data_IF_871342836572
#
_entry.id   IF_871342836572
#
_cell.length_a   1.000
_cell.length_b   1.000
_cell.length_c   1.000
_cell.angle_alpha   90.00
_cell.angle_beta   90.00
_cell.angle_gamma   90.00
#
_symmetry.space_group_name_H-M   'P 1'
#
loop_
_entity.id
_entity.type
_entity.pdbx_description
1 polymer ?
#
# COMPACT_ATOMS: atom_id res chain seq x y z
N UNK A 1 7.15 19.35 21.95
CA UNK A 1 7.92 19.08 20.53
C UNK A 1 8.50 20.74 20.01
N UNK A 2 9.35 21.13 20.16
CA UNK A 2 9.75 22.77 19.62
C UNK A 2 10.35 22.12 18.53
N UNK A 3 10.10 22.69 17.18
CA UNK A 3 11.00 22.01 15.77
C UNK A 3 11.74 23.35 15.76
N UNK A 4 12.67 23.10 14.44
CA UNK A 4 13.54 23.66 14.17
C UNK A 4 13.20 24.95 13.45
N UNK A 5 13.29 26.29 13.25
CA UNK A 5 13.15 27.05 12.38
C UNK A 5 13.52 27.17 10.84
N UNK A 6 12.49 26.96 10.17
CA UNK A 6 13.41 27.00 8.26
C UNK A 6 12.90 28.36 7.82
N UNK A 7 13.66 28.88 6.71
CA UNK A 7 13.49 30.02 5.78
C UNK A 7 13.24 29.45 4.42
N UNK A 8 13.15 28.41 4.45
CA UNK A 8 13.14 27.65 2.91
C UNK A 8 12.83 26.40 2.47
N UNK A 9 11.32 25.87 2.23
CA UNK A 9 10.99 24.23 2.02
C UNK A 9 11.16 24.12 0.68
N UNK A 10 11.90 23.00 0.73
CA UNK A 10 12.21 22.17 -0.46
C UNK A 10 11.02 21.03 -0.42
N UNK A 11 10.14 20.53 -1.21
CA UNK A 11 9.61 19.42 -1.87
C UNK A 11 9.30 19.20 -2.82
N UNK A 12 8.91 17.62 -2.58
CA UNK A 12 8.40 16.99 -3.88
C UNK A 12 7.25 17.60 -4.34
N UNK A 13 7.10 17.21 -5.82
CA UNK A 13 6.05 17.80 -6.70
C UNK A 13 5.62 16.51 -7.61
N UNK A 14 5.81 14.84 -7.43
CA UNK A 14 5.13 14.21 -8.16
C UNK A 14 3.41 14.52 -8.74
N UNK A 15 2.89 14.70 -7.56
CA UNK A 15 1.71 15.59 -8.20
C UNK A 15 0.92 16.76 -8.12
N UNK A 16 2.01 17.53 -8.04
CA UNK A 16 1.94 18.84 -7.94
C UNK A 16 0.75 19.70 -9.24
N UNK A 17 0.31 19.00 -9.80
CA UNK A 17 -0.82 19.77 -10.91
C UNK A 17 -1.80 19.65 -10.57
N UNK A 18 -3.12 20.64 -10.71
CA UNK A 18 -4.25 20.85 -10.03
C UNK A 18 -5.03 19.43 -10.66
N UNK A 19 -4.53 19.05 -11.64
CA UNK A 19 -5.42 17.84 -12.47
C UNK A 19 -4.86 16.23 -11.47
N UNK A 20 -4.11 16.53 -10.66
CA UNK A 20 -3.73 14.64 -9.51
C UNK A 20 -4.89 15.23 -9.15
N UNK A 21 -5.82 14.85 -8.48
CA UNK A 21 -6.99 14.71 -7.42
C UNK A 21 -6.94 13.07 -7.65
N UNK A 22 -7.24 12.23 -6.35
CA UNK A 22 -7.07 11.27 -6.01
C UNK A 22 -8.08 11.10 -4.97
N UNK A 23 -9.04 9.76 -5.24
CA UNK A 23 -10.01 9.57 -4.46
C UNK A 23 -9.82 9.20 -3.20
N UNK A 24 -10.96 9.18 -2.04
CA UNK A 24 -10.26 8.96 -0.58
C UNK A 24 -9.78 7.41 -0.24
N UNK A 25 -8.68 7.17 0.34
CA UNK A 25 -8.29 5.85 0.44
C UNK A 25 -8.97 5.24 0.55
N UNK A 26 -10.20 5.27 1.60
CA UNK A 26 -11.11 3.83 1.52
C UNK A 26 -11.67 3.67 0.32
N UNK A 27 -12.14 3.91 -0.22
CA UNK A 27 -12.85 3.79 -1.87
C UNK A 27 -11.78 2.90 -2.76
N UNK A 28 -10.11 3.06 -2.58
CA UNK A 28 -9.40 2.48 -3.51
C UNK A 28 -9.53 1.28 -2.76
N UNK A 29 -9.20 1.22 -1.64
CA UNK A 29 -8.82 -0.02 -0.93
C UNK A 29 -10.29 -1.25 -1.17
N UNK A 30 -11.40 -0.34 -0.85
CA UNK A 30 -12.83 -1.15 -0.95
C UNK A 30 -12.76 -1.58 -3.02
N UNK A 31 -12.03 -0.84 -3.59
CA UNK A 31 -11.96 -1.42 -4.65
C UNK A 31 -11.29 -2.42 -5.01
N UNK A 32 -10.00 -2.32 -4.22
CA UNK A 32 -9.00 -3.33 -4.26
C UNK A 32 -9.45 -4.86 -3.92
N UNK A 33 -10.18 -4.87 -2.57
CA UNK A 33 -10.93 -5.90 -2.49
C UNK A 33 -12.11 -6.26 -2.94
N UNK A 34 -12.94 -5.39 -3.96
CA UNK A 34 -13.81 -6.24 -4.56
C UNK A 34 -13.12 -7.07 -6.16
N UNK A 35 -12.43 -6.49 -6.65
CA UNK A 35 -10.93 -6.82 -7.44
C UNK A 35 -10.47 -8.00 -6.72
N UNK A 36 -10.23 -8.39 -5.86
CA UNK A 36 -9.89 -9.84 -5.31
C UNK A 36 -11.25 -10.88 -4.91
N UNK A 37 -11.87 -10.39 -4.74
CA UNK A 37 -13.25 -11.50 -4.61
C UNK A 37 -13.50 -11.48 -5.79
N UNK A 38 -14.03 -11.42 -6.41
CA UNK A 38 -14.70 -11.11 -7.44
C UNK A 38 -14.04 -12.13 -8.78
N UNK A 39 -12.34 -12.11 -8.42
CA UNK A 39 -11.64 -12.74 -9.24
C UNK A 39 -11.58 -14.24 -8.68
N UNK A 40 -11.59 -14.32 -7.32
CA UNK A 40 -11.34 -15.31 -6.38
C UNK A 40 -12.81 -16.19 -6.99
N UNK A 41 -14.21 -15.43 -6.87
CA UNK A 41 -15.31 -16.09 -7.04
C UNK A 41 -15.05 -16.62 -8.61
N UNK A 42 -14.53 -15.93 -9.45
CA UNK A 42 -14.55 -16.76 -11.33
C UNK A 42 -13.59 -17.63 -11.09
N UNK A 43 -12.68 -18.26 -9.79
CA UNK A 43 -11.82 -19.37 -9.90
C UNK A 43 -10.62 -18.59 -10.11
N UNK A 44 -10.07 -17.77 -10.55
CA UNK A 44 -9.00 -17.16 -11.19
C UNK A 44 -8.14 -16.51 -9.95
N UNK A 45 -6.63 -16.24 -9.88
CA UNK A 45 -5.88 -15.59 -9.49
C UNK A 45 -5.61 -14.25 -9.14
N UNK A 46 -5.93 -13.40 -8.21
CA UNK A 46 -5.91 -12.06 -8.47
C UNK A 46 -3.93 -11.33 -8.42
N UNK A 47 -4.09 -10.95 -9.10
CA UNK A 47 -2.68 -10.37 -9.16
C UNK A 47 -2.21 -8.80 -8.94
N UNK A 48 -2.04 -8.35 -7.94
CA UNK A 48 -1.93 -6.96 -7.48
C UNK A 48 -0.35 -6.62 -7.32
N UNK A 49 -0.12 -5.50 -8.34
CA UNK A 49 1.34 -4.80 -8.65
C UNK A 49 2.11 -3.90 -7.48
N UNK A 50 2.96 -3.84 -6.95
CA UNK A 50 3.79 -2.99 -6.83
C UNK A 50 4.77 -3.18 -6.04
N UNK A 51 5.83 -2.32 -5.95
CA UNK A 51 7.46 -2.17 -5.41
C UNK A 51 7.29 -2.85 -4.69
N UNK A 52 8.47 -3.51 -4.24
CA UNK A 52 9.25 -3.98 -3.46
C UNK A 52 8.99 -3.30 -2.00
N UNK A 53 9.58 -2.21 -2.07
CA UNK A 53 9.53 -1.20 -0.86
C UNK A 53 8.15 -0.07 -1.21
N UNK A 54 7.39 -0.10 -0.16
CA UNK A 54 6.39 1.01 0.32
C UNK A 54 5.37 0.86 -0.41
N UNK A 55 5.07 0.34 -1.74
CA UNK A 55 3.78 0.52 -2.24
C UNK A 55 2.95 -1.32 -1.57
N UNK A 56 3.78 -2.34 -2.07
CA UNK A 56 3.82 -3.81 -1.53
C UNK A 56 2.89 -3.56 0.37
N UNK A 57 3.76 -3.14 1.06
CA UNK A 57 3.30 -2.84 2.28
C UNK A 57 2.18 -2.54 2.45
N UNK A 58 1.68 -0.98 1.51
CA UNK A 58 0.57 -0.18 1.85
C UNK A 58 -0.49 -1.20 1.40
N UNK A 59 -0.26 -1.76 0.42
CA UNK A 59 -1.34 -3.09 -0.30
C UNK A 59 -1.49 -4.01 1.70
N UNK A 60 -0.54 -4.61 1.57
CA UNK A 60 -0.92 -5.66 2.78
C UNK A 60 -1.30 -4.86 4.30
N UNK A 61 -1.45 -3.67 4.49
CA UNK A 61 -1.93 -2.85 5.31
C UNK A 61 -3.51 -2.90 4.85
N UNK A 62 -3.78 -2.43 3.73
CA UNK A 62 -5.07 -2.58 3.20
C UNK A 62 -5.81 -3.78 3.35
N UNK A 63 -5.39 -4.49 3.26
CA UNK A 63 -5.77 -5.82 3.10
C UNK A 63 -5.51 -6.42 5.03
N UNK A 64 -5.57 -6.23 5.45
CA UNK A 64 -5.89 -6.45 7.11
C UNK A 64 -7.22 -6.42 7.49
N UNK A 65 -7.83 -7.63 8.42
CA UNK A 65 -8.91 -8.04 8.53
C UNK A 65 -10.05 -8.56 7.39
N UNK A 66 -9.91 -8.63 6.36
CA UNK A 66 -10.56 -8.74 5.05
C UNK A 66 -11.04 -10.26 4.87
N UNK A 67 -10.29 -10.27 5.39
CA UNK A 67 -10.21 -12.05 5.48
C UNK A 67 -9.43 -13.17 4.26
N UNK A 68 -8.37 -12.06 3.61
CA UNK A 68 -7.93 -12.68 2.27
C UNK A 68 -6.16 -13.00 3.11
N UNK A 69 -6.18 -13.93 2.29
CA UNK A 69 -4.60 -14.49 2.75
C UNK A 69 -3.67 -14.01 1.18
N UNK A 70 -2.72 -12.81 1.62
CA UNK A 70 -1.44 -12.86 0.27
C UNK A 70 -0.89 -13.66 0.13
N UNK A 71 -0.35 -14.30 -1.30
CA UNK A 71 0.90 -14.52 -0.94
C UNK A 71 1.91 -13.68 -1.57
N UNK A 72 3.29 -13.33 -1.39
CA UNK A 72 4.06 -12.31 -1.69
C UNK A 72 5.08 -12.82 -2.73
N UNK A 73 5.37 -12.16 -3.52
CA UNK A 73 7.15 -12.33 -4.15
C UNK A 73 8.25 -11.94 -3.44
N UNK A 74 9.23 -12.90 -3.64
CA UNK A 74 10.45 -13.08 -2.88
C UNK A 74 10.98 -11.41 -2.24
N UNK A 75 11.05 -10.78 -3.40
CA UNK A 75 11.56 -9.41 -3.26
C UNK A 75 10.64 -8.47 -2.32
N UNK A 76 9.33 -8.81 -2.17
CA UNK A 76 8.33 -8.13 -1.30
C UNK A 76 8.34 -8.84 0.19
N UNK A 77 8.88 -10.02 0.11
CA UNK A 77 8.78 -11.30 1.59
C UNK A 77 9.84 -9.91 2.13
N UNK A 78 11.11 -10.63 1.52
CA UNK A 78 12.13 -10.05 2.22
C UNK A 78 12.55 -8.35 2.89
N UNK A 79 11.54 -7.12 2.00
CA UNK A 79 11.08 -5.68 2.64
C UNK A 79 10.27 -6.45 3.95
N UNK A 80 8.95 -6.90 3.76
CA UNK A 80 7.85 -7.24 4.82
C UNK A 80 8.65 -7.79 5.97
N UNK A 81 9.45 -8.70 5.36
CA UNK A 81 10.22 -9.29 7.15
C UNK A 81 11.16 -7.82 8.24
N UNK A 82 11.55 -7.38 7.21
CA UNK A 82 12.22 -6.58 7.21
C UNK A 82 11.37 -5.02 8.71
N UNK A 83 10.09 -4.95 7.98
CA UNK A 83 9.08 -3.85 8.17
C UNK A 83 9.07 -4.28 9.87
N UNK A 84 8.97 -6.57 10.12
CA UNK A 84 8.41 -6.63 10.89
C UNK A 84 8.98 -6.69 11.86
N UNK A 85 10.42 -6.65 12.01
CA UNK A 85 11.73 -6.52 12.78
C UNK A 85 11.72 -5.07 13.67
N UNK A 86 11.25 -4.36 12.76
CA UNK A 86 10.98 -2.87 13.08
C UNK A 86 9.48 -2.65 14.05
N UNK A 87 8.53 -3.75 14.04
CA UNK A 87 7.70 -3.62 14.81
C UNK A 87 6.39 -3.05 14.02
N UNK A 88 6.20 -3.66 13.12
CA UNK A 88 4.90 -3.07 12.04
C UNK A 88 4.79 -4.35 11.63
N UNK A 89 3.51 -4.84 11.79
CA UNK A 89 2.34 -5.88 11.50
C UNK A 89 1.28 -5.88 9.91
N UNK A 90 1.86 -7.16 9.54
CA UNK A 90 1.12 -7.20 7.95
C UNK A 90 0.14 -8.39 8.37
N UNK A 91 -0.79 -8.41 7.73
CA UNK A 91 -1.57 -10.16 7.50
C UNK A 91 -1.25 -10.99 7.54
#
# INVERSE_FOLDING_TARGET
MQWREADTLIMETTFGLSRYRFPPTQQVVDQIVSFCRETIEAGEVPVLLGYSLGKAQEILCSLDGVGLTPMLHGSVYEMTRIYEQLGQSFC
#
